data_IF_193578536347
#
_entry.id   IF_193578536347
#
_cell.length_a   1.000
_cell.length_b   1.000
_cell.length_c   1.000
_cell.angle_alpha   90.00
_cell.angle_beta   90.00
_cell.angle_gamma   90.00
#
_symmetry.space_group_name_H-M   'P 1'
#
loop_
_entity.id
_entity.type
_entity.pdbx_description
1 polymer ?
#
# COMPACT_ATOMS: atom_id res chain seq x y z
N UNK A 1 -39.41 -7.02 -21.95
CA UNK A 1 -38.73 -5.58 -21.17
C UNK A 1 -38.26 -5.95 -19.26
N UNK A 2 -36.78 -5.81 -19.28
CA UNK A 2 -36.48 -6.23 -18.11
C UNK A 2 -35.89 -4.79 -17.48
N UNK A 3 -36.70 -4.37 -16.71
CA UNK A 3 -36.55 -2.91 -16.05
C UNK A 3 -35.02 -2.59 -15.63
N UNK A 4 -34.03 -2.13 -15.53
CA UNK A 4 -32.66 -1.42 -15.30
C UNK A 4 -33.66 -0.68 -13.81
N UNK A 5 -32.78 -1.77 -12.15
CA UNK A 5 -33.28 -1.20 -11.61
C UNK A 5 -32.16 0.00 -11.55
N UNK A 6 -32.31 1.49 -11.35
CA UNK A 6 -31.59 2.59 -11.27
C UNK A 6 -31.32 2.15 -9.59
N UNK A 7 -29.98 2.27 -9.28
CA UNK A 7 -29.51 2.00 -8.14
C UNK A 7 -29.06 3.48 -7.57
N UNK A 8 -30.18 3.97 -6.91
CA UNK A 8 -29.95 4.88 -6.03
C UNK A 8 -28.89 4.73 -4.63
N UNK A 9 -27.86 5.31 -5.06
CA UNK A 9 -27.09 5.51 -3.93
C UNK A 9 -27.33 6.37 -2.76
N UNK A 10 -27.74 5.86 -1.28
CA UNK A 10 -27.53 7.43 -0.43
C UNK A 10 -26.68 7.96 -0.25
N UNK A 11 -26.53 9.18 0.74
CA UNK A 11 -25.29 10.17 0.85
C UNK A 11 -24.48 9.05 1.76
N UNK A 12 -24.94 8.26 2.78
CA UNK A 12 -24.58 7.92 3.48
C UNK A 12 -23.25 6.62 3.14
N UNK A 13 -24.07 5.97 1.82
CA UNK A 13 -23.26 4.75 1.24
C UNK A 13 -22.05 5.35 0.58
N UNK A 14 -22.07 6.90 0.06
CA UNK A 14 -21.03 7.50 -0.68
C UNK A 14 -20.33 7.62 0.30
N UNK A 15 -20.40 7.96 1.67
CA UNK A 15 -19.55 8.31 2.87
C UNK A 15 -18.46 7.26 3.39
N UNK A 16 -19.28 6.16 3.16
CA UNK A 16 -18.72 4.97 3.59
C UNK A 16 -17.22 4.17 2.63
N UNK A 17 -18.03 4.78 1.26
CA UNK A 17 -17.41 4.37 0.11
C UNK A 17 -15.51 5.32 0.09
N UNK A 18 -16.03 6.38 0.26
CA UNK A 18 -14.72 7.44 0.85
C UNK A 18 -13.51 6.83 1.96
N UNK A 19 -14.62 7.02 3.39
CA UNK A 19 -14.13 6.66 3.70
C UNK A 19 -12.99 5.04 4.29
N UNK A 20 -13.50 3.92 3.60
CA UNK A 20 -13.13 2.85 3.29
C UNK A 20 -11.93 2.92 2.38
N UNK A 21 -11.84 3.79 1.40
CA UNK A 21 -11.12 3.76 -0.04
C UNK A 21 -9.88 4.72 0.73
N UNK A 22 -9.75 5.69 1.13
CA UNK A 22 -9.05 6.22 2.35
C UNK A 22 -8.09 5.29 3.10
N UNK A 23 -8.70 4.60 3.85
CA UNK A 23 -8.01 4.03 5.00
C UNK A 23 -7.65 2.28 4.28
N UNK A 24 -8.31 2.07 2.39
CA UNK A 24 -7.80 1.44 1.76
C UNK A 24 -6.00 1.54 1.50
N UNK A 25 -6.04 2.72 1.16
CA UNK A 25 -4.69 3.80 0.72
C UNK A 25 -4.13 3.73 1.53
N UNK A 26 -4.24 4.46 2.63
CA UNK A 26 -3.83 4.44 3.97
C UNK A 26 -2.65 2.87 4.76
N UNK A 27 -3.40 2.34 5.10
CA UNK A 27 -3.28 0.54 5.22
C UNK A 27 -2.26 0.63 4.19
N UNK A 28 -2.36 0.79 2.77
CA UNK A 28 -1.21 -0.04 2.25
C UNK A 28 0.26 1.04 1.81
N UNK A 29 0.06 1.93 2.26
CA UNK A 29 0.99 2.50 2.03
C UNK A 29 1.89 2.32 4.01
N UNK A 30 1.29 1.97 4.69
CA UNK A 30 1.86 1.70 5.98
C UNK A 30 2.56 0.13 5.84
N UNK A 31 1.48 -0.72 5.32
CA UNK A 31 2.12 -2.19 4.50
C UNK A 31 3.18 -1.98 4.36
N UNK A 32 3.67 -1.14 2.76
CA UNK A 32 4.46 -1.04 1.74
C UNK A 32 6.00 -0.34 2.71
N UNK A 33 5.80 0.76 3.48
CA UNK A 33 6.81 1.13 4.49
C UNK A 33 7.42 -0.18 5.33
N UNK A 34 6.67 -0.93 6.12
CA UNK A 34 7.34 -1.81 6.45
C UNK A 34 7.88 -3.01 5.48
N UNK A 35 7.27 -3.45 4.33
CA UNK A 35 8.01 -3.83 3.21
C UNK A 35 9.13 -3.62 2.62
N UNK A 36 9.22 -2.06 2.97
CA UNK A 36 10.63 -1.08 2.68
C UNK A 36 11.79 -1.87 3.60
N UNK A 37 11.55 -1.97 4.77
CA UNK A 37 12.38 -2.45 6.03
C UNK A 37 12.91 -4.03 5.74
N UNK A 38 12.15 -4.96 5.44
CA UNK A 38 12.02 -6.20 4.98
C UNK A 38 12.82 -6.60 3.66
N UNK A 39 12.13 -5.43 2.73
CA UNK A 39 13.65 -5.62 1.62
C UNK A 39 14.86 -5.35 1.80
N UNK A 40 15.19 -4.23 2.74
CA UNK A 40 16.61 -4.38 2.96
C UNK A 40 17.19 -5.43 3.62
N UNK A 41 16.53 -5.60 4.61
CA UNK A 41 17.07 -6.77 5.83
C UNK A 41 17.16 -7.78 5.80
N UNK A 42 16.38 -8.57 5.07
CA UNK A 42 15.98 -9.59 4.53
C UNK A 42 17.23 -10.55 4.21
N UNK A 43 17.38 -10.10 3.19
CA UNK A 43 18.56 -10.18 2.41
C UNK A 43 19.94 -10.36 3.19
N UNK A 44 20.01 -9.95 4.34
CA UNK A 44 20.93 -9.31 4.83
C UNK A 44 21.30 -10.23 5.83
N UNK A 45 20.08 -11.25 6.33
CA UNK A 45 19.99 -11.52 7.75
C UNK A 45 19.74 -10.54 8.99
N UNK A 46 19.12 -9.69 8.41
CA UNK A 46 19.59 -8.90 9.54
C UNK A 46 17.71 -9.19 10.05
N UNK A 47 17.41 -8.98 11.63
CA UNK A 47 16.47 -9.07 12.29
C UNK A 47 15.56 -7.24 12.06
N UNK A 48 14.15 -7.90 11.33
CA UNK A 48 13.26 -6.65 10.72
C UNK A 48 12.45 -5.78 11.86
N UNK A 49 13.06 -6.18 13.25
CA UNK A 49 12.64 -5.97 14.13
C UNK A 49 13.23 -4.94 15.02
N UNK A 50 14.37 -5.34 15.47
CA UNK A 50 15.29 -4.24 16.10
C UNK A 50 17.06 -4.61 15.47
N UNK A 51 17.57 -3.49 15.09
CA UNK A 51 17.02 -1.92 16.03
C UNK A 51 16.28 -1.60 15.54
N UNK A 52 15.82 -0.65 15.77
CA UNK A 52 14.79 0.37 15.48
C UNK A 52 15.55 1.39 14.20
N UNK A 53 14.31 2.02 13.03
CA UNK A 53 14.69 2.86 12.60
C UNK A 53 15.66 3.79 12.59
N UNK A 54 17.27 4.32 11.88
CA UNK A 54 18.19 5.05 11.99
C UNK A 54 18.67 5.81 10.58
N UNK A 55 18.84 6.44 11.04
CA UNK A 55 19.77 7.47 9.73
C UNK A 55 20.78 6.36 9.56
N UNK A 56 21.62 5.98 8.18
CA UNK A 56 22.61 5.29 8.18
C UNK A 56 23.75 6.41 8.57
N UNK A 57 23.65 7.23 8.21
CA UNK A 57 25.04 8.25 7.98
C UNK A 57 25.17 9.11 9.51
N UNK A 58 24.44 9.51 10.38
CA UNK A 58 24.40 10.11 11.41
C UNK A 58 23.95 9.15 12.73
N UNK A 59 23.47 7.82 12.28
CA UNK A 59 22.93 7.13 13.76
C UNK A 59 21.51 7.98 14.00
N UNK A 60 21.08 8.72 13.99
CA UNK A 60 19.61 9.22 14.72
C UNK A 60 19.01 8.10 14.67
N UNK A 61 18.24 8.33 15.58
CA UNK A 61 17.00 7.27 15.76
C UNK A 61 15.54 8.08 14.68
N UNK A 62 15.17 7.41 14.28
CA UNK A 62 14.00 8.06 13.33
C UNK A 62 12.83 7.65 14.49
N UNK A 63 11.97 8.95 14.48
CA UNK A 63 10.70 9.17 15.48
C UNK A 63 9.53 8.53 14.76
N UNK A 64 8.93 7.91 15.43
CA UNK A 64 7.64 7.62 14.67
C UNK A 64 6.63 8.31 13.57
N UNK A 65 6.84 9.86 14.41
CA UNK A 65 6.03 10.98 12.80
C UNK A 65 7.05 11.33 11.87
N UNK A 66 8.37 10.63 11.69
CA UNK A 66 8.88 10.49 10.50
C UNK A 66 9.15 9.69 9.98
N UNK A 67 8.62 8.87 10.48
CA UNK A 67 8.11 7.24 9.54
C UNK A 67 7.19 6.88 9.23
N UNK A 68 5.94 8.35 9.23
CA UNK A 68 4.47 8.24 8.72
C UNK A 68 4.36 7.83 7.05
N UNK A 69 4.13 6.94 6.15
CA UNK A 69 4.52 6.82 5.12
C UNK A 69 4.47 7.65 3.65
N UNK A 70 4.46 7.68 2.90
CA UNK A 70 5.13 9.43 2.40
C UNK A 70 4.63 10.69 2.88
N UNK A 71 4.02 11.10 3.83
CA UNK A 71 3.86 12.23 4.62
C UNK A 71 5.44 12.58 4.97
N UNK A 72 6.34 12.11 5.72
CA UNK A 72 7.04 12.06 6.17
C UNK A 72 8.67 12.61 5.05
N UNK A 73 8.11 12.46 4.29
CA UNK A 73 9.06 12.13 2.88
C UNK A 73 8.63 13.77 2.09
N UNK A 74 7.41 13.70 2.27
CA UNK A 74 7.12 14.95 2.11
C UNK A 74 7.63 16.29 2.66
N UNK A 75 7.27 16.15 3.75
CA UNK A 75 7.36 16.95 4.73
C UNK A 75 8.81 17.46 4.92
N UNK A 76 10.10 16.16 4.93
CA UNK A 76 11.38 16.53 5.30
C UNK A 76 11.84 16.52 3.93
N UNK A 77 11.34 16.95 2.44
CA UNK A 77 11.63 17.20 2.03
C UNK A 77 12.56 16.04 1.41
N UNK A 78 12.49 15.03 1.34
CA UNK A 78 13.40 13.63 0.95
C UNK A 78 14.83 14.03 2.00
N UNK A 79 14.81 14.33 2.83
CA UNK A 79 16.08 14.95 3.77
C UNK A 79 16.05 14.19 5.44
N UNK A 80 17.18 13.37 6.12
CA UNK A 80 17.11 13.59 7.18
C UNK A 80 17.03 14.02 8.18
N UNK A 81 15.99 14.58 9.07
CA UNK A 81 15.84 15.19 10.13
C UNK A 81 17.05 15.78 10.56
N UNK A 82 17.87 15.29 10.90
CA UNK A 82 19.14 15.76 11.74
C UNK A 82 20.35 16.01 10.78
N UNK A 83 20.73 15.32 9.68
CA UNK A 83 22.03 15.61 9.22
C UNK A 83 22.12 16.20 8.07
N UNK A 84 20.42 15.98 7.17
CA UNK A 84 19.56 16.60 6.23
C UNK A 84 20.41 15.71 5.07
N UNK A 85 20.96 14.28 5.29
CA UNK A 85 21.28 13.61 4.57
C UNK A 85 20.14 13.47 2.91
N UNK A 86 20.00 13.07 2.06
CA UNK A 86 19.30 12.89 1.12
C UNK A 86 18.48 11.23 1.38
N UNK A 87 17.33 11.15 1.63
CA UNK A 87 16.59 9.96 1.80
C UNK A 87 15.84 9.22 -0.02
N UNK A 88 16.40 8.39 -0.50
CA UNK A 88 16.13 7.85 -1.75
C UNK A 88 14.76 7.70 -2.10
N UNK A 89 14.11 8.56 -3.17
CA UNK A 89 12.79 8.65 -3.82
C UNK A 89 11.96 6.75 -4.09
N UNK A 90 13.61 5.94 -3.99
CA UNK A 90 12.77 4.88 -3.76
C UNK A 90 11.57 4.16 -2.28
N UNK A 91 11.80 4.45 -1.40
CA UNK A 91 11.17 4.53 0.06
C UNK A 91 9.71 4.94 -0.37
N UNK A 92 9.85 6.34 -0.74
CA UNK A 92 8.62 7.18 -1.32
C UNK A 92 7.60 6.00 -2.24
N UNK A 93 8.09 6.00 -3.11
CA UNK A 93 7.32 5.14 -4.50
C UNK A 93 7.20 3.65 -4.30
N UNK A 94 8.15 2.95 -2.88
CA UNK A 94 7.46 1.51 -2.64
C UNK A 94 5.79 1.70 -1.98
N UNK A 95 5.89 3.00 -1.20
CA UNK A 95 4.76 3.31 -0.38
C UNK A 95 3.71 3.82 -1.01
N UNK A 96 4.10 3.99 -1.77
CA UNK A 96 2.83 4.61 -2.91
C UNK A 96 1.88 3.72 -4.04
N UNK A 97 3.04 3.05 -4.12
CA UNK A 97 2.75 1.56 -5.60
C UNK A 97 2.23 0.60 -4.37
N UNK A 98 2.19 0.46 -2.80
CA UNK A 98 1.46 -0.09 -2.21
C UNK A 98 -0.22 0.78 -1.75
N UNK A 99 0.17 1.81 -1.41
CA UNK A 99 -1.25 2.25 -1.77
C UNK A 99 -1.52 2.12 -2.16
N UNK A 100 -1.46 2.52 -3.54
CA UNK A 100 -2.65 2.42 -4.86
C UNK A 100 -2.62 0.86 -5.22
N UNK A 101 -2.16 0.29 -4.99
CA UNK A 101 -2.42 -1.25 -5.32
C UNK A 101 -3.17 -1.84 -3.83
N UNK A 102 -3.37 -1.50 -3.00
CA UNK A 102 -4.26 -1.68 -2.13
C UNK A 102 -5.52 -0.82 -2.31
N UNK A 103 -6.13 0.14 -2.77
CA UNK A 103 -7.01 1.00 -3.00
C UNK A 103 -7.69 0.33 -4.10
N UNK A 104 -6.68 0.05 -5.59
CA UNK A 104 -7.31 -0.67 -6.60
C UNK A 104 -7.70 -1.64 -6.25
N UNK A 105 -7.41 -2.86 -5.71
CA UNK A 105 -8.34 -4.12 -4.41
C UNK A 105 -9.25 -3.93 -3.92
N UNK A 106 -9.21 -2.90 -3.10
CA UNK A 106 -10.62 -2.35 -2.38
C UNK A 106 -11.90 -1.44 -3.55
N UNK A 107 -11.23 -0.88 -4.30
CA UNK A 107 -12.15 -0.18 -5.56
C UNK A 107 -13.05 -0.97 -6.51
N UNK A 108 -11.77 -2.59 -6.70
CA UNK A 108 -12.72 -3.36 -7.38
C UNK A 108 -13.37 -4.40 -7.21
N UNK A 109 -13.29 -4.43 -5.34
CA UNK A 109 -14.44 -5.30 -4.63
C UNK A 109 -15.93 -4.46 -4.31
N UNK A 110 -15.63 -2.65 -4.53
CA UNK A 110 -16.73 -2.07 -3.80
C UNK A 110 -17.61 -1.81 -5.13
N UNK A 111 -17.09 -1.60 -6.32
CA UNK A 111 -17.51 -1.05 -7.51
C UNK A 111 -18.16 -2.53 -8.37
N UNK A 112 -17.25 -3.54 -7.74
CA UNK A 112 -17.94 -4.63 -9.02
C UNK A 112 -17.89 -4.39 -10.60
N UNK A 113 -17.05 -3.29 -10.74
CA UNK A 113 -16.81 -2.74 -11.92
C UNK A 113 -15.90 -3.58 -13.08
N UNK A 114 -14.77 -4.09 -12.75
CA UNK A 114 -13.81 -4.65 -13.62
C UNK A 114 -14.30 -6.11 -14.35
N UNK A 115 -15.40 -6.31 -13.27
CA UNK A 115 -15.89 -8.16 -14.30
C UNK A 115 -17.13 -8.44 -14.54
N UNK A 116 -17.95 -7.34 -14.56
CA UNK A 116 -19.32 -7.28 -14.79
C UNK A 116 -19.25 -6.82 -16.09
N UNK A 117 -17.70 -6.37 -16.56
CA UNK A 117 -17.41 -6.14 -18.10
C UNK A 117 -16.86 -7.11 -18.86
N UNK A 118 -16.78 -8.15 -18.67
CA UNK A 118 -15.96 -9.41 -19.09
C UNK A 118 -17.05 -10.81 -19.26
N UNK A 119 -18.13 -10.92 -19.86
CA UNK A 119 -18.78 -11.93 -20.01
C UNK A 119 -18.26 -13.58 -20.09
N UNK A 120 -17.40 -13.21 -20.87
CA UNK A 120 -16.11 -13.92 -21.67
C UNK A 120 -15.58 -15.55 -20.35
N UNK A 121 -14.97 -14.67 -19.87
CA UNK A 121 -14.53 -15.60 -18.42
C UNK A 121 -15.22 -16.43 -17.51
N UNK A 122 -16.51 -16.27 -17.32
CA UNK A 122 -17.58 -16.78 -16.34
C UNK A 122 -17.05 -16.46 -14.93
N UNK A 123 -16.14 -15.82 -14.75
CA UNK A 123 -15.97 -15.49 -13.26
C UNK A 123 -17.07 -14.82 -12.70
N UNK A 124 -17.41 -15.27 -11.82
CA UNK A 124 -18.35 -14.10 -10.82
C UNK A 124 -17.93 -13.15 -10.16
N UNK A 125 -18.03 -11.54 -9.98
CA UNK A 125 -17.38 -10.90 -9.43
C UNK A 125 -17.29 -11.27 -7.61
N UNK A 126 -16.20 -10.88 -7.67
CA UNK A 126 -15.52 -11.52 -5.52
C UNK A 126 -16.63 -10.72 -4.59
N UNK A 127 -17.47 -11.54 -4.91
CA UNK A 127 -18.88 -11.30 -3.86
C UNK A 127 -18.30 -11.35 -2.66
N UNK A 128 -17.69 -12.07 -2.17
CA UNK A 128 -16.92 -12.57 -0.33
C UNK A 128 -15.81 -11.19 -0.48
N UNK A 129 -16.44 -10.52 0.97
CA UNK A 129 -15.52 -9.75 1.84
C UNK A 129 -13.95 -9.85 1.58
N UNK A 130 -13.93 -11.26 2.21
CA UNK A 130 -12.54 -11.98 2.39
C UNK A 130 -11.78 -11.71 1.16
N UNK A 131 -12.20 -11.76 -0.68
CA UNK A 131 -10.94 -11.40 -1.59
C UNK A 131 -10.54 -10.40 -1.53
N UNK A 132 -10.86 -8.98 -0.47
CA UNK A 132 -9.50 -8.02 -0.58
C UNK A 132 -8.78 -8.16 -0.16
N UNK A 133 -8.72 -8.34 1.63
CA UNK A 133 -7.82 -9.18 2.41
C UNK A 133 -6.74 -9.97 1.83
N UNK A 134 -6.95 -11.15 1.06
CA UNK A 134 -6.54 -11.81 0.46
C UNK A 134 -5.20 -11.49 -1.14
N UNK A 135 -6.26 -10.50 -1.75
CA UNK A 135 -5.17 -9.89 -2.77
C UNK A 135 -4.39 -8.80 -1.86
N UNK A 136 -4.63 -8.16 -1.14
CA UNK A 136 -3.57 -7.31 0.09
C UNK A 136 -2.82 -8.16 0.41
N UNK A 137 -2.69 -9.53 0.43
CA UNK A 137 -1.73 -10.68 1.10
C UNK A 137 -0.44 -10.46 -0.07
N UNK A 138 -1.65 -11.31 -1.23
CA UNK A 138 -1.00 -11.42 -2.55
C UNK A 138 -0.20 -10.20 -3.38
N UNK A 139 -0.56 -9.09 -3.03
CA UNK A 139 0.21 -7.83 -3.49
C UNK A 139 1.72 -7.40 -2.77
N UNK A 140 1.03 -7.60 -1.48
CA UNK A 140 2.50 -7.33 -0.47
C UNK A 140 3.65 -8.51 -0.99
N UNK A 141 3.54 -9.82 -0.75
CA UNK A 141 4.40 -10.61 -1.05
C UNK A 141 4.63 -10.33 -2.78
N UNK A 142 4.63 -10.02 -3.42
CA UNK A 142 4.54 -9.67 -4.79
C UNK A 142 5.44 -8.36 -5.00
N UNK A 143 5.15 -6.89 -3.89
CA UNK A 143 6.12 -6.15 -4.02
C UNK A 143 7.56 -6.52 -3.20
N UNK A 144 7.36 -7.90 -2.04
CA UNK A 144 8.31 -7.54 -1.17
C UNK A 144 9.52 -8.45 -2.58
N UNK A 145 8.83 -9.77 -2.84
CA UNK A 145 9.71 -10.75 -3.94
C UNK A 145 10.43 -9.64 -4.80
N UNK A 146 9.56 -8.62 -5.79
CA UNK A 146 10.19 -8.18 -6.68
C UNK A 146 11.24 -7.63 -6.41
N UNK A 147 10.77 -6.59 -5.02
CA UNK A 147 12.09 -5.30 -5.17
C UNK A 147 12.90 -6.06 -4.16
N UNK A 148 13.48 -7.89 -3.53
CA UNK A 148 14.38 -8.17 -2.97
C UNK A 148 15.14 -8.73 -4.16
N UNK A 149 14.87 -8.91 -5.22
CA UNK A 149 14.97 -9.35 -7.10
C UNK A 149 15.98 -8.17 -7.47
N UNK A 150 14.98 -7.24 -7.83
CA UNK A 150 16.25 -5.73 -7.96
C UNK A 150 17.00 -5.70 -7.11
N UNK A 151 17.07 -5.66 -5.69
CA UNK A 151 18.41 -5.58 -4.55
C UNK A 151 19.71 -6.66 -5.13
N UNK A 152 19.16 -7.76 -5.31
CA UNK A 152 20.26 -9.08 -5.12
C UNK A 152 20.87 -9.30 -7.41
N UNK A 153 20.56 -8.31 -8.11
CA UNK A 153 20.36 -8.30 -9.35
C UNK A 153 21.05 -7.06 -9.82
#
# INVERSE_FOLDING_TARGET
MRGQSVIYYSPMDLYYFFVFACFAFGLGCCIASFLNVCIWRLPRNESVVSPPSHCPKCNARIRWYQNIPVLSWLVLRGRCANCHEPISARYVMVELLGGVLFLLAYLQWASGFFLRTSPLLGLQPFADIWTVPVCWLVVSGLILGSFIDLEHF
#
